data_IF_903731092569
#
_entry.id   IF_903731092569
#
_cell.length_a   1.000
_cell.length_b   1.000
_cell.length_c   1.000
_cell.angle_alpha   90.00
_cell.angle_beta   90.00
_cell.angle_gamma   90.00
#
_symmetry.space_group_name_H-M   'P 1'
#
loop_
_entity.id
_entity.type
_entity.pdbx_description
1 polymer ?
#
# COMPACT_ATOMS: atom_id res chain seq x y z
N UNK A 1 -13.09 -12.29 -44.25
CA UNK A 1 -12.10 -12.26 -42.88
C UNK A 1 -13.38 -11.78 -41.94
N UNK A 2 -13.48 -12.46 -40.71
CA UNK A 2 -14.02 -11.50 -39.68
C UNK A 2 -13.19 -10.20 -39.10
N UNK A 3 -13.83 -9.06 -39.03
CA UNK A 3 -13.18 -8.03 -37.75
C UNK A 3 -13.86 -8.29 -37.02
N UNK A 4 -12.78 -9.17 -35.87
CA UNK A 4 -13.14 -9.16 -34.26
C UNK A 4 -12.87 -7.61 -33.79
N UNK A 5 -14.33 -6.95 -33.65
CA UNK A 5 -14.47 -5.85 -32.65
C UNK A 5 -13.50 -5.95 -31.56
N UNK A 6 -11.93 -5.01 -31.61
CA UNK A 6 -11.84 -5.17 -30.56
C UNK A 6 -12.44 -4.56 -29.36
N UNK A 7 -12.78 -5.27 -27.64
CA UNK A 7 -13.56 -4.93 -26.85
C UNK A 7 -13.11 -3.49 -26.34
N UNK A 8 -13.74 -2.65 -25.98
CA UNK A 8 -13.58 -1.12 -25.40
C UNK A 8 -12.87 -1.64 -24.44
N UNK A 9 -11.24 -0.53 -24.43
CA UNK A 9 -10.29 -1.29 -23.31
C UNK A 9 -11.01 -0.35 -21.86
N UNK A 10 -11.56 -1.03 -21.12
CA UNK A 10 -11.55 -0.47 -19.74
C UNK A 10 -10.94 -0.31 -18.67
N UNK A 11 -11.26 1.27 -17.75
CA UNK A 11 -10.35 1.30 -17.14
C UNK A 11 -10.58 0.51 -15.47
N UNK A 12 -10.02 0.15 -14.87
CA UNK A 12 -9.83 -0.66 -13.90
C UNK A 12 -9.23 -0.56 -12.51
N UNK A 13 -10.08 0.16 -11.70
CA UNK A 13 -9.55 0.87 -10.23
C UNK A 13 -9.12 -0.25 -9.45
N UNK A 14 -8.18 -0.81 -9.12
CA UNK A 14 -8.15 -2.16 -8.31
C UNK A 14 -7.99 -1.93 -6.69
N UNK A 15 -7.64 -0.37 -6.05
CA UNK A 15 -6.90 -0.14 -4.71
C UNK A 15 -7.87 1.15 -4.69
N UNK A 16 -8.99 0.69 -4.05
CA UNK A 16 -10.22 1.64 -3.32
C UNK A 16 -11.06 1.16 -2.37
N UNK A 17 -10.91 2.05 -1.32
CA UNK A 17 -11.30 1.71 -0.21
C UNK A 17 -12.54 1.90 0.41
N UNK A 18 -13.44 1.67 1.11
CA UNK A 18 -14.68 2.29 1.84
C UNK A 18 -14.12 1.50 3.50
N UNK A 19 -15.11 2.19 4.10
CA UNK A 19 -15.80 2.01 6.01
C UNK A 19 -17.18 2.38 5.91
N UNK A 20 -18.10 1.18 5.16
CA UNK A 20 -19.39 0.87 5.16
C UNK A 20 -20.27 0.63 6.10
N UNK A 21 -21.64 1.39 6.12
CA UNK A 21 -22.05 2.27 7.39
C UNK A 21 -22.05 0.99 8.82
N UNK A 22 -22.11 -0.15 8.17
CA UNK A 22 -22.23 -0.76 10.02
C UNK A 22 -20.90 -1.04 10.29
N UNK A 23 -19.28 -0.95 9.56
CA UNK A 23 -18.33 -1.12 10.43
C UNK A 23 -17.57 0.60 10.47
N UNK A 24 -18.27 2.15 10.03
CA UNK A 24 -17.79 3.25 10.70
C UNK A 24 -18.67 2.87 11.86
N UNK A 25 -19.90 2.78 12.16
CA UNK A 25 -21.13 2.76 13.59
C UNK A 25 -20.14 1.89 14.38
N UNK A 26 -19.43 0.97 13.87
CA UNK A 26 -18.58 0.34 14.97
C UNK A 26 -17.39 0.88 15.60
N UNK A 27 -16.28 1.74 14.65
CA UNK A 27 -15.59 2.52 14.64
C UNK A 27 -15.61 3.63 15.43
N UNK A 28 -16.92 4.19 15.60
CA UNK A 28 -17.65 5.08 16.26
C UNK A 28 -17.89 5.59 17.53
N UNK A 29 -18.08 3.79 18.13
CA UNK A 29 -18.62 3.08 19.61
C UNK A 29 -17.34 2.92 20.33
N UNK A 30 -16.18 3.17 19.58
CA UNK A 30 -15.28 2.62 20.23
C UNK A 30 -14.16 3.63 21.18
N UNK A 31 -13.55 3.12 21.90
CA UNK A 31 -12.95 4.43 22.80
C UNK A 31 -11.39 4.37 22.90
N UNK A 32 -10.66 3.39 22.26
CA UNK A 32 -9.67 2.81 21.73
C UNK A 32 -9.05 3.00 20.22
N UNK A 33 -7.84 3.40 19.78
CA UNK A 33 -7.81 3.01 18.36
C UNK A 33 -7.87 1.69 17.80
N UNK A 34 -8.29 1.07 16.99
CA UNK A 34 -9.02 2.59 15.78
C UNK A 34 -10.68 2.86 16.41
N UNK A 35 -10.68 4.05 16.05
CA UNK A 35 -11.86 4.68 16.33
C UNK A 35 -12.36 6.08 15.28
N UNK A 36 -13.33 6.26 15.20
CA UNK A 36 -14.15 7.52 14.43
C UNK A 36 -14.82 8.40 15.56
N UNK A 37 -14.09 9.94 15.81
CA UNK A 37 -14.58 10.60 16.70
C UNK A 37 -14.53 12.10 15.85
N UNK A 38 -15.57 12.45 16.80
CA UNK A 38 -16.31 14.00 16.10
C UNK A 38 -15.30 15.12 16.39
N UNK A 39 -15.18 15.91 15.81
CA UNK A 39 -14.14 17.39 16.72
C UNK A 39 -15.21 18.30 15.49
N UNK A 40 -14.94 19.56 16.37
CA UNK A 40 -15.06 21.00 16.10
C UNK A 40 -14.12 21.74 15.44
N UNK A 41 -14.60 21.70 14.14
CA UNK A 41 -12.99 22.90 13.60
C UNK A 41 -13.25 24.41 13.96
N UNK A 42 -11.95 25.00 14.15
CA UNK A 42 -11.69 26.29 14.16
C UNK A 42 -12.97 26.74 13.49
N UNK A 43 -13.89 26.99 12.51
CA UNK A 43 -14.78 27.45 12.10
C UNK A 43 -16.26 27.15 12.41
N UNK A 44 -16.10 26.14 13.65
CA UNK A 44 -17.32 26.04 14.18
C UNK A 44 -18.03 24.93 13.44
N UNK A 45 -17.44 24.37 12.48
CA UNK A 45 -18.27 23.14 12.07
C UNK A 45 -17.72 21.77 12.56
N UNK A 46 -18.90 20.77 12.74
CA UNK A 46 -18.63 19.68 13.18
C UNK A 46 -17.75 18.67 12.41
N UNK A 47 -16.80 17.96 12.57
CA UNK A 47 -15.71 17.03 11.50
C UNK A 47 -15.80 15.50 12.01
N UNK A 48 -15.96 14.26 11.19
CA UNK A 48 -15.23 13.26 11.71
C UNK A 48 -13.86 13.20 11.28
N UNK A 49 -13.15 12.06 12.08
CA UNK A 49 -12.01 12.20 11.84
C UNK A 49 -11.53 10.52 12.23
N UNK A 50 -10.86 9.56 11.59
CA UNK A 50 -10.21 8.44 11.84
C UNK A 50 -9.00 8.54 12.51
N UNK A 51 -8.95 7.35 13.48
CA UNK A 51 -8.02 7.36 14.21
C UNK A 51 -7.74 5.96 13.77
N UNK A 52 -6.39 5.37 13.45
CA UNK A 52 -5.84 3.93 13.40
C UNK A 52 -5.08 3.68 14.56
N UNK A 53 -4.33 4.40 14.51
CA UNK A 53 -3.48 4.54 15.97
C UNK A 53 -3.79 5.34 16.79
N UNK A 54 -3.35 5.11 18.09
CA UNK A 54 -3.59 6.26 19.45
C UNK A 54 -2.87 7.42 19.46
N UNK A 55 -1.46 7.13 19.26
CA UNK A 55 -1.19 8.83 18.91
C UNK A 55 -0.84 9.06 17.48
N UNK A 56 -1.80 9.34 16.84
CA UNK A 56 -1.94 9.60 15.08
C UNK A 56 -1.81 11.11 15.31
N UNK A 57 -1.07 11.82 14.65
CA UNK A 57 -0.98 13.52 14.45
C UNK A 57 -1.83 14.05 13.73
N UNK A 58 -2.44 15.21 14.41
CA UNK A 58 -3.80 16.06 14.08
C UNK A 58 -5.21 15.34 14.55
N UNK A 59 -5.10 14.43 15.02
CA UNK A 59 -6.30 13.61 15.88
C UNK A 59 -6.90 12.74 14.89
N UNK A 60 -6.10 12.14 13.83
CA UNK A 60 -6.66 11.34 12.81
C UNK A 60 -6.84 11.96 11.77
N UNK A 61 -6.96 11.05 10.54
CA UNK A 61 -7.41 11.68 9.25
C UNK A 61 -8.80 11.65 9.02
N UNK A 62 -9.28 13.33 8.18
CA UNK A 62 -10.56 13.09 8.12
C UNK A 62 -11.59 12.25 6.97
N UNK A 63 -12.61 11.46 8.12
CA UNK A 63 -13.57 10.85 7.42
C UNK A 63 -14.64 11.14 7.35
N UNK A 64 -15.48 10.98 5.97
CA UNK A 64 -16.54 11.62 5.07
C UNK A 64 -17.25 10.48 4.68
N UNK A 65 -18.65 11.08 4.14
CA UNK A 65 -19.74 10.31 2.89
C UNK A 65 -18.39 9.93 1.82
N UNK A 66 -17.25 10.23 1.72
CA UNK A 66 -16.70 9.56 0.51
C UNK A 66 -15.84 8.43 0.92
N UNK A 67 -15.87 7.58 2.05
CA UNK A 67 -15.58 6.21 2.66
C UNK A 67 -16.64 5.29 2.15
N UNK A 68 -18.06 5.98 2.15
CA UNK A 68 -19.37 4.85 2.91
C UNK A 68 -20.39 5.16 1.60
N UNK A 69 -20.65 6.01 1.41
CA UNK A 69 -21.75 6.48 -0.27
C UNK A 69 -21.23 6.47 -1.08
N UNK A 70 -22.06 5.39 -1.71
CA UNK A 70 -21.80 4.97 -3.43
C UNK A 70 -21.74 5.77 -4.05
N UNK A 71 -22.35 7.13 -3.94
CA UNK A 71 -23.05 7.91 -4.80
C UNK A 71 -21.44 9.07 -5.09
N UNK A 72 -20.78 8.92 -3.99
CA UNK A 72 -19.83 9.80 -3.87
C UNK A 72 -18.82 8.86 -4.55
N UNK A 73 -18.46 7.51 -4.64
CA UNK A 73 -17.75 6.99 -5.36
C UNK A 73 -17.70 7.04 -6.86
N UNK A 74 -19.09 6.58 -6.98
CA UNK A 74 -19.33 6.60 -8.84
C UNK A 74 -19.05 7.86 -8.97
N UNK A 75 -19.12 9.23 -8.42
CA UNK A 75 -18.84 10.57 -8.73
C UNK A 75 -17.30 10.59 -9.18
N UNK A 76 -16.70 9.98 -8.43
CA UNK A 76 -15.47 9.94 -8.25
C UNK A 76 -14.66 9.35 -9.44
N UNK A 77 -15.40 8.14 -9.81
CA UNK A 77 -15.70 7.08 -10.84
C UNK A 77 -15.79 8.08 -12.39
N UNK A 78 -16.66 8.49 -12.18
CA UNK A 78 -16.93 9.36 -13.20
C UNK A 78 -16.17 10.71 -13.96
N UNK A 79 -15.71 11.36 -12.66
CA UNK A 79 -14.78 12.43 -12.86
C UNK A 79 -13.20 11.83 -13.35
N UNK A 80 -12.76 10.52 -12.99
CA UNK A 80 -11.33 10.54 -13.53
C UNK A 80 -11.78 9.04 -14.59
N UNK A 81 -12.37 8.73 -15.53
CA UNK A 81 -12.90 8.06 -16.11
C UNK A 81 -12.75 6.44 -15.85
N UNK A 82 -13.15 6.18 -14.71
CA UNK A 82 -12.93 4.77 -14.08
C UNK A 82 -14.11 4.19 -14.83
N UNK A 83 -14.30 3.18 -15.20
CA UNK A 83 -15.48 2.36 -15.87
C UNK A 83 -15.60 1.48 -14.39
N UNK A 84 -14.84 0.65 -14.16
CA UNK A 84 -14.92 -0.23 -12.87
C UNK A 84 -13.57 -0.29 -11.53
N UNK A 85 -14.51 -0.26 -10.58
CA UNK A 85 -14.14 -0.41 -9.27
C UNK A 85 -14.07 -1.44 -8.62
N UNK A 86 -13.13 -2.46 -8.18
CA UNK A 86 -12.85 -3.46 -6.70
C UNK A 86 -12.48 -2.74 -5.77
N UNK A 87 -13.58 -2.63 -5.03
CA UNK A 87 -13.63 -2.35 -3.99
C UNK A 87 -13.12 -3.33 -2.44
N UNK A 88 -12.18 -2.49 -1.40
CA UNK A 88 -12.25 -3.39 0.02
C UNK A 88 -12.37 -2.51 0.94
N UNK A 89 -12.50 -3.10 1.59
CA UNK A 89 -13.14 -2.63 3.37
C UNK A 89 -11.20 -1.94 3.64
N UNK A 90 -11.17 -0.82 4.16
CA UNK A 90 -10.45 -0.11 4.87
C UNK A 90 -9.25 -0.58 5.88
N UNK A 91 -8.01 -0.54 6.07
CA UNK A 91 -7.39 -0.14 7.05
C UNK A 91 -7.73 -0.12 8.49
N UNK A 92 -7.70 -0.32 9.50
CA UNK A 92 -7.04 -1.35 9.77
C UNK A 92 -8.29 -2.63 10.07
N UNK A 93 -9.45 -3.16 9.10
CA UNK A 93 -9.58 -4.23 8.80
C UNK A 93 -10.26 -5.06 10.22
N UNK A 94 -9.74 -6.13 10.81
CA UNK A 94 -10.15 -6.54 11.74
C UNK A 94 -9.46 -6.85 12.77
N UNK A 95 -8.06 -6.19 12.53
CA UNK A 95 -6.64 -6.75 13.62
C UNK A 95 -7.07 -6.42 15.12
N UNK A 96 -8.07 -5.64 15.71
CA UNK A 96 -8.22 -5.09 16.24
C UNK A 96 -9.25 -6.08 17.46
N UNK A 97 -9.63 -7.07 17.20
CA UNK A 97 -10.59 -7.66 17.11
C UNK A 97 -10.46 -9.38 17.65
N UNK A 98 -10.91 -10.07 18.52
CA UNK A 98 -10.73 -11.47 18.81
C UNK A 98 -11.02 -12.45 17.71
N UNK A 99 -10.38 -13.39 17.75
CA UNK A 99 -11.42 -14.36 16.33
C UNK A 99 -12.71 -14.30 16.18
N UNK A 100 -13.31 -15.17 17.25
CA UNK A 100 -14.86 -14.86 17.25
C UNK A 100 -15.61 -13.86 16.69
N UNK A 101 -15.09 -12.45 17.44
CA UNK A 101 -15.85 -11.07 16.83
C UNK A 101 -15.72 -11.38 15.51
N UNK A 102 -14.32 -11.24 15.10
CA UNK A 102 -13.44 -11.29 13.68
C UNK A 102 -14.33 -11.74 12.70
N UNK A 103 -14.54 -13.06 13.32
CA UNK A 103 -15.17 -14.05 12.72
C UNK A 103 -16.43 -13.69 11.89
N UNK A 104 -17.37 -13.00 13.20
CA UNK A 104 -18.72 -12.73 12.89
C UNK A 104 -19.05 -11.48 12.07
N UNK A 105 -18.01 -10.50 12.53
CA UNK A 105 -18.13 -9.48 11.57
C UNK A 105 -17.15 -9.16 10.41
N UNK A 106 -16.47 -10.09 9.74
CA UNK A 106 -16.36 -10.31 8.16
C UNK A 106 -17.45 -11.05 7.45
N UNK A 107 -18.27 -12.34 8.42
CA UNK A 107 -19.51 -12.26 7.66
C UNK A 107 -20.40 -11.15 7.43
N UNK A 108 -20.87 -10.26 8.00
CA UNK A 108 -21.47 -9.07 7.78
C UNK A 108 -20.91 -8.09 7.52
N UNK A 109 -19.88 -7.92 7.19
CA UNK A 109 -19.39 -7.07 6.13
C UNK A 109 -18.78 -7.17 4.69
N UNK A 110 -18.56 -8.52 4.50
CA UNK A 110 -18.96 -9.05 3.36
C UNK A 110 -20.23 -9.12 2.45
N UNK A 111 -21.49 -9.20 3.49
CA UNK A 111 -22.58 -9.28 2.98
C UNK A 111 -23.05 -7.82 2.60
N UNK A 112 -22.63 -6.50 3.33
CA UNK A 112 -22.38 -5.66 3.52
C UNK A 112 -21.54 -4.79 1.79
N UNK A 113 -21.04 -5.42 1.54
CA UNK A 113 -19.65 -5.10 0.39
C UNK A 113 -20.66 -5.61 -0.72
N UNK A 114 -21.54 -7.17 -0.72
CA UNK A 114 -21.91 -7.56 -2.14
C UNK A 114 -23.51 -7.16 -2.12
N UNK A 115 -23.91 -6.14 -1.27
CA UNK A 115 -24.64 -5.56 -1.38
C UNK A 115 -24.58 -4.33 -2.04
N UNK A 116 -23.63 -3.54 -1.79
CA UNK A 116 -23.14 -2.68 -1.95
C UNK A 116 -22.79 -2.89 -3.46
N UNK A 117 -22.17 -3.92 -4.16
CA UNK A 117 -22.09 -4.18 -5.57
C UNK A 117 -23.29 -4.77 -6.00
N UNK A 118 -23.72 -5.60 -5.73
CA UNK A 118 -24.70 -6.04 -6.41
C UNK A 118 -26.31 -5.10 -6.97
N UNK A 119 -25.98 -4.03 -5.70
CA UNK A 119 -26.64 -2.78 -6.43
C UNK A 119 -26.55 -1.58 -6.88
N UNK A 120 -25.26 -2.26 -7.32
CA UNK A 120 -24.39 -0.82 -7.86
C UNK A 120 -24.88 -0.43 -9.86
N UNK A 121 -25.35 0.33 -10.52
CA UNK A 121 -25.20 0.60 -11.86
C UNK A 121 -24.17 -0.52 -12.29
N UNK A 122 -25.04 -1.34 -13.80
CA UNK A 122 -24.46 -1.96 -14.79
C UNK A 122 -23.50 -0.86 -15.81
N UNK A 123 -22.48 -0.82 -16.85
CA UNK A 123 -21.70 -0.48 -16.88
C UNK A 123 -22.47 -0.03 -18.20
N UNK A 124 -22.82 1.30 -18.63
CA UNK A 124 -23.49 1.60 -20.30
C UNK A 124 -22.61 0.80 -21.50
N UNK A 125 -21.80 0.99 -21.63
CA UNK A 125 -21.28 -0.11 -22.91
C UNK A 125 -21.12 -1.56 -22.24
N UNK A 126 -21.51 -2.03 -21.36
CA UNK A 126 -21.62 -3.53 -21.38
C UNK A 126 -22.67 -3.85 -20.30
N UNK A 127 -23.99 -3.54 -20.74
CA UNK A 127 -24.68 -3.89 -19.24
C UNK A 127 -24.82 -5.35 -18.60
N UNK A 128 -24.08 -6.43 -19.26
CA UNK A 128 -23.92 -7.21 -18.29
C UNK A 128 -22.60 -7.73 -16.99
N UNK A 129 -22.01 -6.07 -17.18
CA UNK A 129 -21.07 -5.63 -15.82
C UNK A 129 -21.60 -4.93 -14.96
N UNK A 130 -21.08 -4.64 -13.92
CA UNK A 130 -21.50 -4.04 -12.83
C UNK A 130 -20.28 -3.20 -12.85
N UNK A 131 -20.60 -1.60 -12.47
CA UNK A 131 -19.87 -0.97 -12.21
C UNK A 131 -18.57 -1.15 -11.16
N UNK A 132 -19.31 -1.90 -9.70
CA UNK A 132 -18.21 -1.79 -8.82
C UNK A 132 -18.41 -3.64 -8.42
N UNK A 133 -17.06 -4.27 -8.25
CA UNK A 133 -16.75 -5.29 -7.13
C UNK A 133 -16.14 -5.41 -6.12
N UNK A 134 -16.12 -6.30 -5.19
CA UNK A 134 -15.32 -6.18 -3.98
C UNK A 134 -14.28 -7.25 -3.67
N UNK A 135 -13.16 -7.05 -2.71
CA UNK A 135 -12.06 -8.06 -2.19
C UNK A 135 -12.50 -8.38 -1.29
N UNK A 136 -13.14 -9.61 -1.12
CA UNK A 136 -13.85 -9.82 0.43
C UNK A 136 -12.45 -10.07 1.71
N UNK A 137 -13.49 -9.71 2.86
CA UNK A 137 -12.56 -9.65 4.03
C UNK A 137 -12.66 -10.96 4.83
N UNK A 138 -11.61 -10.98 5.15
CA UNK A 138 -11.18 -12.16 5.94
C UNK A 138 -11.03 -11.93 7.60
N UNK A 139 -11.05 -13.04 8.82
CA UNK A 139 -11.11 -12.86 9.57
C UNK A 139 -9.57 -13.18 9.95
N UNK A 140 -8.75 -12.36 9.46
CA UNK A 140 -6.92 -12.42 9.40
C UNK A 140 -6.19 -12.03 10.87
N UNK A 141 -6.83 -12.67 12.11
CA UNK A 141 -6.21 -12.32 13.40
C UNK A 141 -5.81 -13.47 14.15
N UNK A 142 -5.43 -13.45 15.32
CA UNK A 142 -4.47 -13.93 15.67
C UNK A 142 -5.43 -15.36 16.20
N UNK A 143 -5.03 -16.35 16.57
CA UNK A 143 -5.77 -17.64 16.50
C UNK A 143 -6.38 -18.00 15.67
N UNK A 144 -7.08 -17.46 14.75
CA UNK A 144 -7.92 -18.20 13.56
C UNK A 144 -7.28 -19.39 12.71
N UNK A 145 -8.20 -20.66 13.06
CA UNK A 145 -7.62 -21.46 12.41
C UNK A 145 -7.86 -21.58 11.09
N UNK A 146 -6.58 -22.25 10.25
CA UNK A 146 -6.24 -22.15 9.07
C UNK A 146 -7.58 -22.86 8.27
N UNK A 147 -8.19 -24.43 9.05
CA UNK A 147 -9.05 -24.53 7.84
C UNK A 147 -10.37 -24.06 8.32
N UNK A 148 -10.83 -22.80 9.19
CA UNK A 148 -11.63 -22.08 9.08
C UNK A 148 -12.08 -21.07 8.19
N UNK A 149 -10.52 -20.79 8.03
CA UNK A 149 -10.32 -19.94 6.77
C UNK A 149 -10.32 -20.32 5.47
N UNK A 150 -9.66 -21.24 5.01
CA UNK A 150 -10.15 -21.61 3.71
C UNK A 150 -11.76 -22.60 3.63
N UNK A 151 -12.27 -22.84 4.56
CA UNK A 151 -13.65 -22.94 4.59
C UNK A 151 -14.62 -21.13 4.35
N UNK A 152 -13.91 -20.61 5.17
CA UNK A 152 -14.42 -19.24 4.92
C UNK A 152 -14.50 -18.75 3.04
N UNK A 153 -13.32 -18.89 2.88
CA UNK A 153 -12.88 -18.46 1.10
C UNK A 153 -14.10 -19.32 0.60
N UNK A 154 -14.33 -20.58 0.82
CA UNK A 154 -15.52 -21.15 -0.49
C UNK A 154 -16.50 -20.69 -0.03
N UNK A 155 -16.90 -20.32 1.17
CA UNK A 155 -18.77 -19.86 1.34
C UNK A 155 -18.70 -18.16 0.68
N UNK A 156 -17.92 -17.63 1.22
CA UNK A 156 -17.38 -15.71 0.07
C UNK A 156 -17.73 -16.60 -1.47
N UNK A 157 -17.00 -17.24 -1.86
CA UNK A 157 -17.10 -17.95 -3.42
C UNK A 157 -18.89 -18.31 -3.61
N UNK A 158 -19.00 -19.30 -3.03
CA UNK A 158 -20.38 -19.81 -2.77
C UNK A 158 -21.77 -18.55 -3.02
N UNK A 159 -21.13 -18.21 -2.43
CA UNK A 159 -22.68 -16.81 -1.79
C UNK A 159 -22.32 -15.07 -2.11
N UNK A 160 -21.07 -14.88 -2.47
CA UNK A 160 -21.19 -13.50 -2.89
C UNK A 160 -20.62 -13.31 -4.35
N UNK A 161 -21.81 -13.19 -5.23
CA UNK A 161 -21.07 -13.23 -6.83
C UNK A 161 -20.30 -12.44 -7.11
N UNK A 162 -20.86 -11.04 -6.48
CA UNK A 162 -19.78 -9.50 -6.82
C UNK A 162 -18.20 -9.34 -5.77
N UNK A 163 -18.07 -10.67 -5.05
CA UNK A 163 -16.91 -10.27 -4.79
C UNK A 163 -15.98 -11.36 -5.47
N UNK A 164 -15.09 -10.48 -5.95
CA UNK A 164 -13.86 -11.19 -7.02
C UNK A 164 -12.37 -11.22 -6.76
N UNK A 165 -12.68 -11.30 -5.30
CA UNK A 165 -11.04 -11.57 -4.53
C UNK A 165 -10.93 -11.64 -3.38
N UNK A 166 -10.01 -11.51 -2.53
CA UNK A 166 -10.06 -11.61 -1.44
C UNK A 166 -8.84 -10.40 -0.89
N UNK A 167 -9.04 -10.03 -0.02
CA UNK A 167 -7.79 -8.92 0.37
C UNK A 167 -7.12 -9.74 1.87
N UNK A 168 -5.33 -9.45 1.52
CA UNK A 168 -5.40 -9.98 2.35
C UNK A 168 -3.95 -9.33 3.15
N UNK A 169 -4.37 -9.08 4.77
CA UNK A 169 -3.44 -8.29 5.61
C UNK A 169 -3.64 -8.81 6.91
N UNK A 170 -2.42 -9.51 7.46
CA UNK A 170 -2.61 -9.81 9.22
C UNK A 170 -1.35 -10.75 9.49
N UNK A 171 -0.98 -10.57 10.57
CA UNK A 171 0.20 -11.53 11.32
C UNK A 171 -0.58 -12.49 11.78
N UNK A 172 0.67 -13.73 10.92
CA UNK A 172 0.63 -15.38 11.41
C UNK A 172 -0.80 -15.84 11.41
N UNK A 173 -1.37 -15.68 10.53
CA UNK A 173 -2.76 -16.19 10.11
C UNK A 173 -2.21 -17.52 9.23
N UNK A 174 -1.72 -18.13 8.80
CA UNK A 174 -1.65 -18.93 7.89
C UNK A 174 -0.02 -20.06 8.33
N UNK A 175 0.13 -20.98 8.07
CA UNK A 175 0.88 -21.94 7.92
C UNK A 175 1.38 -22.19 9.68
N UNK A 176 0.77 -23.53 10.06
CA UNK A 176 0.80 -24.44 11.15
C UNK A 176 2.46 -25.16 11.14
N UNK A 177 3.15 -24.75 10.00
CA UNK A 177 4.39 -25.37 9.70
C UNK A 177 5.73 -24.62 9.99
N UNK A 178 6.43 -25.12 11.05
CA UNK A 178 7.80 -24.40 11.11
C UNK A 178 8.58 -23.58 9.47
N UNK A 179 8.49 -22.72 9.87
CA UNK A 179 9.44 -21.70 8.60
C UNK A 179 11.00 -21.67 8.53
N UNK A 180 11.38 -22.33 9.89
CA UNK A 180 12.90 -22.31 10.41
C UNK A 180 13.24 -20.42 10.53
N UNK A 181 14.40 -20.12 9.53
CA UNK A 181 14.81 -19.02 9.69
C UNK A 181 14.82 -18.30 8.64
N UNK A 182 13.81 -18.38 7.23
CA UNK A 182 13.32 -18.28 6.15
C UNK A 182 12.84 -16.87 6.63
N UNK A 183 12.17 -16.46 6.97
CA UNK A 183 11.12 -15.36 6.99
C UNK A 183 12.07 -13.98 8.03
N UNK A 184 12.91 -14.55 9.02
CA UNK A 184 13.71 -13.58 9.71
C UNK A 184 14.76 -12.94 8.70
N UNK A 185 15.50 -14.23 7.87
CA UNK A 185 16.73 -13.68 7.27
C UNK A 185 16.18 -13.37 5.73
N UNK A 186 15.15 -13.83 4.74
CA UNK A 186 14.95 -13.05 3.90
C UNK A 186 14.09 -11.58 3.67
N UNK A 187 13.10 -11.41 4.61
CA UNK A 187 12.18 -10.32 5.09
C UNK A 187 12.70 -9.43 6.00
N UNK A 188 12.88 -9.95 7.10
CA UNK A 188 13.17 -9.66 8.09
C UNK A 188 14.64 -7.95 8.28
N UNK A 189 15.72 -9.22 7.51
CA UNK A 189 16.75 -8.26 7.39
C UNK A 189 16.83 -7.16 6.54
N UNK A 190 16.16 -7.34 5.54
CA UNK A 190 16.33 -6.21 4.33
C UNK A 190 14.89 -4.80 4.26
N UNK A 191 14.09 -5.60 5.51
CA UNK A 191 13.00 -4.43 5.64
C UNK A 191 13.62 -3.68 7.03
N UNK A 192 14.11 -4.28 7.89
CA UNK A 192 15.24 -3.58 9.13
C UNK A 192 16.19 -2.52 8.29
N UNK A 193 17.13 -2.95 7.13
CA UNK A 193 17.53 -1.97 6.79
C UNK A 193 16.48 -0.73 5.53
N UNK A 194 15.74 -1.34 5.46
CA UNK A 194 15.11 -0.51 4.61
C UNK A 194 14.19 0.60 5.98
N UNK A 195 13.99 0.56 7.00
CA UNK A 195 13.26 0.87 7.57
C UNK A 195 14.85 1.75 8.74
N UNK A 196 15.53 1.36 8.77
CA UNK A 196 17.01 1.96 9.61
C UNK A 196 17.25 3.34 8.30
N UNK A 197 17.52 3.11 6.92
CA UNK A 197 17.62 4.16 6.28
C UNK A 197 17.05 5.07 5.92
N UNK A 198 15.20 4.57 5.76
CA UNK A 198 14.40 5.48 5.53
C UNK A 198 14.16 6.63 7.11
N UNK A 199 14.37 6.06 8.27
CA UNK A 199 14.87 7.23 9.27
C UNK A 199 15.99 8.05 9.41
N UNK A 200 16.53 7.56 8.96
CA UNK A 200 17.83 8.26 8.41
C UNK A 200 17.88 9.67 7.22
N UNK A 201 17.34 9.27 6.16
CA UNK A 201 16.43 10.09 5.02
C UNK A 201 15.63 11.13 6.11
N UNK A 202 14.46 10.72 6.39
CA UNK A 202 13.49 11.39 7.61
C UNK A 202 14.04 12.44 8.39
N UNK A 203 15.07 11.41 9.23
CA UNK A 203 15.88 12.71 10.23
C UNK A 203 16.48 14.09 9.22
N UNK A 204 16.87 14.37 8.44
CA UNK A 204 17.52 15.13 7.66
C UNK A 204 19.10 14.73 7.38
N UNK A 205 19.68 14.14 7.66
CA UNK A 205 20.88 13.65 8.08
C UNK A 205 21.90 13.51 7.13
N UNK A 206 21.20 13.41 6.22
CA UNK A 206 21.88 13.46 4.67
C UNK A 206 21.45 14.91 4.13
N UNK A 207 21.01 15.52 4.41
CA UNK A 207 21.04 17.83 4.16
C UNK A 207 22.18 18.27 5.16
N UNK A 208 21.92 17.71 6.13
CA UNK A 208 22.88 18.08 7.10
C UNK A 208 24.64 17.78 6.83
N UNK A 209 24.81 16.71 6.18
CA UNK A 209 26.07 16.34 5.92
C UNK A 209 25.88 15.12 4.78
N UNK A 210 26.20 16.74 3.79
CA UNK A 210 25.80 16.21 2.50
C UNK A 210 27.14 15.96 1.75
N UNK A 211 28.34 15.23 2.66
CA UNK A 211 29.53 14.42 1.95
C UNK A 211 29.28 12.82 2.46
N UNK A 212 28.19 12.70 3.71
CA UNK A 212 28.31 11.06 3.65
C UNK A 212 27.99 10.23 3.25
N UNK A 213 29.37 9.23 3.19
CA UNK A 213 29.27 8.33 1.99
C UNK A 213 28.60 7.01 2.89
N UNK A 214 27.10 6.38 3.02
CA UNK A 214 26.85 5.15 3.43
C UNK A 214 26.22 3.77 2.43
N UNK A 215 27.32 2.83 2.69
CA UNK A 215 27.02 1.72 1.78
C UNK A 215 25.93 0.88 2.76
N UNK A 216 24.79 0.52 1.52
CA UNK A 216 23.56 -0.27 2.25
C UNK A 216 23.78 -1.99 2.39
N UNK A 217 23.52 -3.09 3.18
CA UNK A 217 23.13 -3.86 2.88
C UNK A 217 22.39 -4.93 2.43
N UNK A 218 22.22 -5.87 1.17
CA UNK A 218 21.37 -6.66 0.60
C UNK A 218 20.53 -5.68 -0.33
N UNK A 219 21.36 -4.54 -1.17
CA UNK A 219 20.89 -4.05 -1.85
C UNK A 219 19.82 -2.74 -1.54
N UNK A 220 20.18 -1.94 -0.35
CA UNK A 220 18.85 -1.48 0.32
C UNK A 220 17.78 -2.45 0.77
N UNK A 221 17.67 -3.47 0.94
CA UNK A 221 16.34 -4.31 1.10
C UNK A 221 15.15 -4.10 0.07
N UNK A 222 13.97 -3.41 0.51
CA UNK A 222 12.74 -3.22 -0.08
C UNK A 222 12.94 -1.36 -0.64
N UNK A 223 13.89 -0.70 0.32
CA UNK A 223 13.21 1.01 -0.21
C UNK A 223 14.05 1.19 -1.28
N UNK A 224 14.51 0.74 -2.76
CA UNK A 224 14.56 1.05 -4.20
C UNK A 224 12.78 0.47 -4.41
N UNK A 225 12.14 -0.04 -4.27
CA UNK A 225 10.77 -1.05 -4.51
C UNK A 225 10.19 0.41 -3.86
N UNK A 226 10.04 0.52 -2.34
CA UNK A 226 9.12 1.33 -1.75
C UNK A 226 9.35 3.29 -1.69
N UNK A 227 10.36 3.26 -2.57
CA UNK A 227 10.81 4.93 -2.59
C UNK A 227 9.66 5.86 -3.02
N UNK A 228 8.82 5.52 -4.36
CA UNK A 228 8.35 6.46 -5.02
C UNK A 228 6.77 6.36 -3.88
N UNK A 229 6.21 5.27 -3.40
CA UNK A 229 5.99 5.23 -2.09
C UNK A 229 5.58 5.52 -0.72
N UNK A 230 7.39 5.78 -0.55
CA UNK A 230 7.79 6.95 0.80
C UNK A 230 7.39 8.09 0.53
N UNK A 231 7.85 8.56 -0.69
CA UNK A 231 7.59 9.88 -1.33
C UNK A 231 6.12 10.30 -1.28
N UNK A 232 5.27 9.57 -1.66
CA UNK A 232 3.65 9.99 -1.71
C UNK A 232 3.34 9.52 -0.31
N UNK A 233 3.97 9.08 0.63
CA UNK A 233 3.78 9.35 2.12
C UNK A 233 4.14 10.69 2.61
N UNK A 234 5.28 11.01 2.48
CA UNK A 234 5.62 12.25 3.26
C UNK A 234 5.14 12.76 2.76
N UNK A 235 4.72 13.14 1.44
CA UNK A 235 4.37 14.38 0.92
C UNK A 235 2.96 14.35 1.63
N UNK A 236 2.56 13.55 1.95
CA UNK A 236 0.52 13.88 2.40
C UNK A 236 0.95 13.74 3.83
N UNK A 237 1.97 13.65 4.48
CA UNK A 237 2.05 13.91 6.02
C UNK A 237 2.26 15.17 6.53
N UNK A 238 1.58 15.88 7.13
CA UNK A 238 1.62 17.20 7.47
C UNK A 238 3.23 17.25 8.54
N UNK A 239 3.61 16.03 9.12
CA UNK A 239 4.75 16.35 10.23
C UNK A 239 5.88 15.88 9.57
N UNK A 240 5.91 15.35 8.31
CA UNK A 240 7.18 15.46 7.86
C UNK A 240 7.53 16.06 6.17
N UNK A 241 6.61 16.65 5.84
CA UNK A 241 6.00 17.18 4.17
C UNK A 241 7.73 17.75 3.81
N UNK A 242 7.69 18.61 4.85
CA UNK A 242 8.54 19.59 4.75
C UNK A 242 10.52 19.60 5.50
N UNK A 243 9.98 18.40 6.25
CA UNK A 243 11.75 17.76 6.92
C UNK A 243 12.79 18.03 5.57
N UNK A 244 12.34 17.80 4.45
CA UNK A 244 14.06 17.20 3.48
C UNK A 244 13.94 18.41 2.99
N UNK A 245 15.60 18.73 2.20
CA UNK A 245 15.53 19.94 1.54
C UNK A 245 14.90 19.49 -0.13
N UNK A 246 15.16 17.76 -0.29
CA UNK A 246 14.73 17.28 -1.47
C UNK A 246 13.63 16.52 -1.45
N UNK A 247 13.17 16.00 -2.59
CA UNK A 247 12.09 14.87 -2.45
C UNK A 247 13.23 13.42 -1.43
N UNK A 248 12.65 12.36 -1.48
CA UNK A 248 13.26 11.33 -0.59
C UNK A 248 14.27 10.47 -1.34
N UNK A 249 13.56 10.49 -2.88
CA UNK A 249 14.17 9.26 -3.57
C UNK A 249 15.27 10.33 -5.00
N UNK A 250 15.74 11.30 -3.79
CA UNK A 250 16.99 12.24 -4.72
C UNK A 250 18.22 11.24 -3.25
N UNK A 251 18.04 10.83 -2.20
CA UNK A 251 19.08 10.43 -1.36
C UNK A 251 19.05 9.07 -1.23
N UNK A 252 18.36 8.51 -2.73
CA UNK A 252 18.68 7.25 -3.00
C UNK A 252 20.23 7.31 -3.83
N UNK A 253 20.09 8.25 -4.89
CA UNK A 253 21.01 8.40 -5.43
C UNK A 253 22.38 8.81 -5.19
N UNK A 254 22.28 9.45 -3.77
CA UNK A 254 23.72 9.46 -2.57
C UNK A 254 24.11 8.87 -1.70
N UNK A 255 23.40 7.12 -2.19
CA UNK A 255 23.84 6.06 -0.79
C UNK A 255 24.32 5.09 -1.84
N UNK A 256 25.17 4.10 -1.19
CA UNK A 256 26.03 3.27 -1.94
C UNK A 256 25.48 1.34 -1.28
N UNK A 257 25.30 0.74 -2.46
CA UNK A 257 24.44 -0.45 -2.50
C UNK A 257 25.40 -1.57 -2.68
N UNK A 258 25.23 -2.68 -1.55
CA UNK A 258 25.89 -3.87 -1.88
C UNK A 258 25.02 -4.72 -3.27
N UNK A 259 26.10 -5.75 -4.11
CA UNK A 259 24.90 -6.52 -5.08
C UNK A 259 24.45 -7.53 -4.41
N UNK A 260 24.44 -7.95 -2.56
CA UNK A 260 23.74 -9.12 -2.53
C UNK A 260 22.41 -9.28 -2.35
N UNK A 261 21.81 -9.31 -3.72
CA UNK A 261 20.01 -9.20 -4.16
C UNK A 261 19.38 -10.63 -4.78
N UNK A 262 20.93 -11.35 -4.50
CA UNK A 262 20.38 -12.80 -5.54
C UNK A 262 19.89 -13.28 -6.70
N UNK A 263 19.73 -12.25 -7.39
CA UNK A 263 19.28 -11.87 -9.01
C UNK A 263 19.40 -10.91 -9.81
N UNK A 264 19.88 -11.36 -11.00
CA UNK A 264 20.21 -9.73 -11.81
C UNK A 264 19.33 -9.03 -12.19
N UNK A 265 18.08 -9.52 -12.28
CA UNK A 265 16.60 -8.60 -12.88
C UNK A 265 16.18 -7.84 -11.42
N UNK A 266 16.96 -8.02 -10.04
CA UNK A 266 16.77 -7.23 -8.96
C UNK A 266 17.66 -6.09 -9.25
N UNK A 267 19.22 -6.30 -9.28
CA UNK A 267 20.30 -5.71 -9.60
C UNK A 267 19.73 -4.66 -10.16
N UNK A 268 19.27 -4.53 -11.31
CA UNK A 268 18.86 -3.81 -12.68
C UNK A 268 17.92 -3.03 -12.26
N UNK A 269 16.75 -3.68 -11.46
CA UNK A 269 15.84 -2.44 -10.82
C UNK A 269 16.43 -1.76 -9.54
N UNK A 270 17.38 -2.30 -8.50
CA UNK A 270 17.87 -1.43 -8.01
C UNK A 270 18.95 -0.14 -8.75
N UNK A 271 19.70 -0.37 -9.60
CA UNK A 271 20.29 0.36 -10.25
C UNK A 271 19.28 1.56 -11.27
N UNK A 272 18.37 0.90 -12.17
CA UNK A 272 17.38 1.87 -12.68
C UNK A 272 16.97 2.68 -11.82
N UNK A 273 16.73 2.73 -10.60
CA UNK A 273 15.79 3.50 -9.39
C UNK A 273 16.69 4.27 -9.02
N UNK A 274 17.83 3.64 -8.27
CA UNK A 274 18.65 4.69 -7.90
C UNK A 274 19.21 5.83 -9.02
N UNK A 275 19.97 5.13 -10.26
CA UNK A 275 20.32 6.20 -11.36
C UNK A 275 19.31 7.43 -11.58
N UNK A 276 17.83 7.43 -11.82
CA UNK A 276 16.68 7.83 -11.96
C UNK A 276 16.66 9.40 -10.72
N UNK A 277 17.33 8.82 -9.75
CA UNK A 277 17.54 9.91 -8.25
C UNK A 277 17.65 11.79 -8.64
N UNK A 278 18.87 11.60 -9.71
CA UNK A 278 19.11 13.15 -10.05
C UNK A 278 17.66 14.16 -10.31
N UNK A 279 16.56 13.47 -10.51
CA UNK A 279 15.45 14.00 -11.38
C UNK A 279 14.62 14.84 -10.12
N UNK A 280 14.80 14.27 -8.98
CA UNK A 280 14.49 14.76 -7.74
C UNK A 280 14.83 15.90 -6.68
N UNK A 281 15.98 16.19 -7.27
CA UNK A 281 16.58 17.37 -7.10
C UNK A 281 15.84 18.44 -6.76
N UNK A 282 15.41 19.13 -5.75
CA UNK A 282 14.09 20.31 -5.97
C UNK A 282 15.33 21.39 -5.81
N UNK A 283 16.29 21.74 -6.61
CA UNK A 283 17.22 22.68 -6.95
C UNK A 283 17.28 22.75 -8.83
N UNK A 284 16.93 21.71 -9.18
CA UNK A 284 17.25 21.44 -10.74
C UNK A 284 15.72 22.01 -10.98
N UNK A 285 15.69 23.17 -12.47
CA UNK A 285 14.67 23.57 -13.36
C UNK A 285 13.68 22.07 -13.45
N UNK A 286 12.19 22.33 -13.33
CA UNK A 286 11.88 21.33 -13.46
C UNK A 286 11.97 20.57 -14.83
N UNK A 287 12.58 19.23 -14.93
CA UNK A 287 12.76 18.15 -15.95
C UNK A 287 11.15 18.10 -16.14
N UNK A 288 10.59 18.99 -17.15
CA UNK A 288 9.08 18.71 -17.39
C UNK A 288 9.37 18.32 -18.68
N UNK A 289 9.63 16.46 -18.88
CA UNK A 289 9.99 16.00 -20.24
C UNK A 289 10.77 14.77 -19.77
N UNK A 290 9.67 13.64 -20.35
CA UNK A 290 10.18 12.59 -21.31
C UNK A 290 11.24 12.42 -21.15
N UNK A 291 11.69 10.93 -20.97
CA UNK A 291 12.76 10.05 -21.41
C UNK A 291 13.71 9.92 -21.76
N UNK A 292 14.91 10.87 -20.42
CA UNK A 292 15.83 10.33 -20.24
C UNK A 292 16.03 8.78 -20.05
N UNK A 293 17.09 7.95 -20.81
CA UNK A 293 16.96 6.89 -21.23
C UNK A 293 17.30 5.62 -20.67
N UNK A 294 16.34 4.68 -19.98
CA UNK A 294 16.85 3.34 -19.14
C UNK A 294 17.88 2.81 -18.98
N UNK A 295 18.72 3.03 -20.01
CA UNK A 295 20.06 2.86 -20.11
C UNK A 295 21.01 3.90 -19.39
N UNK A 296 20.88 5.45 -19.66
CA UNK A 296 21.82 6.32 -18.65
C UNK A 296 21.53 5.87 -17.32
N UNK A 297 20.44 5.81 -16.56
CA UNK A 297 19.91 6.24 -15.55
C UNK A 297 20.58 4.45 -14.69
N UNK A 298 20.43 3.27 -15.54
CA UNK A 298 21.08 2.16 -15.32
C UNK A 298 22.76 2.32 -15.07
N UNK A 299 23.37 3.20 -15.90
CA UNK A 299 24.74 3.02 -15.86
C UNK A 299 25.15 4.08 -14.62
N UNK A 300 24.91 5.32 -14.34
CA UNK A 300 24.87 5.76 -13.18
C UNK A 300 23.96 5.06 -11.72
N UNK A 301 23.16 4.41 -12.03
CA UNK A 301 22.66 3.56 -10.94
C UNK A 301 23.98 2.50 -10.65
N UNK A 302 24.44 1.92 -11.87
CA UNK A 302 25.58 0.52 -11.33
C UNK A 302 26.70 1.16 -10.92
N UNK A 303 26.92 2.46 -10.93
CA UNK A 303 28.19 3.12 -10.51
C UNK A 303 27.61 3.75 -9.06
N UNK A 304 27.15 2.98 -8.29
CA UNK A 304 26.43 2.95 -7.14
C UNK A 304 26.31 1.69 -6.34
N UNK A 305 26.41 0.89 -7.46
CA UNK A 305 26.32 -0.30 -6.79
C UNK A 305 27.67 -1.29 -6.77
N UNK A 306 28.14 -2.00 -5.30
CA UNK A 306 29.39 -2.64 -5.35
C UNK A 306 29.57 -3.95 -4.73
N UNK A 307 30.31 -4.84 -5.41
CA UNK A 307 30.07 -6.19 -5.36
C UNK A 307 30.75 -6.33 -4.09
N UNK A 308 29.58 -7.64 -3.50
CA UNK A 308 29.29 -8.06 -2.16
C UNK A 308 28.97 -9.86 -1.89
N UNK A 309 29.59 -10.64 -1.34
CA UNK A 309 29.21 -12.30 -0.70
C UNK A 309 28.36 -12.42 -0.27
N UNK A 310 28.31 -11.79 0.82
CA UNK A 310 27.28 -12.32 2.42
C UNK A 310 27.99 -13.01 2.82
N UNK A 311 29.83 -13.27 2.86
CA UNK A 311 30.44 -14.94 3.28
C UNK A 311 30.70 -14.65 4.85
N UNK A 312 30.24 -15.76 5.60
CA UNK A 312 29.83 -17.06 5.31
C UNK A 312 28.64 -17.34 5.14
N UNK A 313 27.53 -16.36 5.16
CA UNK A 313 26.18 -16.67 5.78
C UNK A 313 25.40 -17.53 4.57
N UNK A 314 25.86 -16.77 2.92
CA UNK A 314 24.91 -17.73 1.92
C UNK A 314 25.80 -17.73 0.74
N UNK A 315 25.79 -18.74 -0.22
CA UNK A 315 26.77 -18.57 -1.44
C UNK A 315 26.58 -17.98 -2.54
N UNK A 316 27.81 -17.00 -2.74
CA UNK A 316 27.03 -16.72 -4.20
C UNK A 316 26.36 -17.56 -4.98
N UNK A 317 25.64 -17.48 -5.93
CA UNK A 317 24.76 -18.16 -6.51
C UNK A 317 25.45 -17.93 -8.29
#
# INVERSE_FOLDING_TARGET
MSSVSKLPKLLVDIHTHLYLPRYASLLRTRTTAPRILSRTTISGQSEERLLILDNEPSGGRPVGPQYWDRDEKLKFMDKHGIDISIVSTANPWLDFLPYPEALSLAKDLNTDLESYCVTSPALASSPSLHRLYALGLLPLVPNAPSDALASFVRDLAANHPNIRGIIMVGENVWGEQDNGHVLPLALGFPFETTAAVTRLILAGTLDRHPDLRILLAHAAGALPALSSRLASCIVHDPRVAARLQHDARYYLGRLYYDAVAYGSAELEFVSATVGRAHRFDSSSPEVTGKTAGNAEDKERGSARIMFGTDHPFFPAY
#
